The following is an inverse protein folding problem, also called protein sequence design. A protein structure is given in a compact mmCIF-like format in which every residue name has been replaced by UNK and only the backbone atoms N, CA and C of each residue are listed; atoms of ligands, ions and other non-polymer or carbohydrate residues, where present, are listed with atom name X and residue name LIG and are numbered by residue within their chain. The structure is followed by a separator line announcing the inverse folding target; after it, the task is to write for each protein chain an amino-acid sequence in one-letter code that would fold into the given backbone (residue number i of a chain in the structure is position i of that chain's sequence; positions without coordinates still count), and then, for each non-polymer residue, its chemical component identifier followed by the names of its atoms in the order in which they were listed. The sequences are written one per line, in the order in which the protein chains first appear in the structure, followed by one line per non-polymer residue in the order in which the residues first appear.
data_IF_747445182133
#
_entry.id   IF_747445182133
#
_cell.length_a   1.000
_cell.length_b   1.000
_cell.length_c   1.000
_cell.angle_alpha   90.00
_cell.angle_beta   90.00
_cell.angle_gamma   90.00
#
_symmetry.space_group_name_H-M   'P 1'
#
loop_
_entity.id
_entity.type
_entity.pdbx_description
1 polymer ?
#
# COMPACT_ATOMS: atom_id res chain seq x y z
N UNK A 1 -0.65 4.58 14.64
CA UNK A 1 -1.44 5.46 14.06
C UNK A 1 -2.37 4.70 13.00
N UNK A 2 -3.28 4.79 12.98
CA UNK A 2 -4.72 4.31 11.93
C UNK A 2 -4.64 5.51 10.81
N UNK A 3 -4.52 5.02 9.74
CA UNK A 3 -4.84 5.78 8.13
C UNK A 3 -5.75 5.00 7.27
N UNK A 4 -5.73 5.41 6.35
CA UNK A 4 -7.17 4.81 5.24
C UNK A 4 -5.94 4.25 4.06
N UNK A 5 -6.12 3.55 3.11
CA UNK A 5 -5.93 3.55 2.18
C UNK A 5 -6.71 3.05 1.21
N UNK A 6 -6.55 3.39 -0.28
CA UNK A 6 -7.69 3.17 -1.24
C UNK A 6 -6.86 1.65 -2.36
N UNK A 7 -7.64 0.73 -2.13
CA UNK A 7 -7.49 -0.35 -3.61
C UNK A 7 -8.47 0.14 -4.69
N UNK A 8 -8.21 -0.13 -5.95
CA UNK A 8 -9.08 0.10 -7.28
C UNK A 8 -9.34 -1.22 -7.45
N UNK A 9 -10.43 -1.13 -8.30
CA UNK A 9 -11.15 -2.24 -8.91
C UNK A 9 -9.88 -2.74 -10.38
N UNK A 10 -8.88 -1.91 -10.66
CA UNK A 10 -7.74 -1.81 -11.31
C UNK A 10 -6.46 -2.45 -10.97
N UNK A 11 -6.89 -2.70 -9.68
CA UNK A 11 -4.93 -3.37 -8.70
C UNK A 11 -4.45 -2.27 -8.51
N UNK A 12 -4.73 -0.87 -8.69
CA UNK A 12 -4.19 0.22 -7.68
C UNK A 12 -4.12 0.26 -6.56
N UNK A 13 -3.48 0.31 -5.51
CA UNK A 13 -3.17 0.86 -4.52
C UNK A 13 -2.74 2.97 -4.00
N UNK A 14 -3.81 3.43 -3.62
CA UNK A 14 -3.31 4.56 -3.22
C UNK A 14 -3.13 5.17 -1.97
N UNK A 15 -2.34 6.36 -1.77
CA UNK A 15 -1.83 6.60 -0.74
C UNK A 15 -2.26 8.29 -0.34
N UNK A 16 -3.13 8.63 0.53
CA UNK A 16 -2.86 9.92 0.36
C UNK A 16 -1.15 10.99 1.00
N UNK A 17 -0.96 11.77 0.17
CA UNK A 17 0.11 13.00 0.18
C UNK A 17 0.89 12.64 1.90
N UNK A 18 -0.11 12.95 2.40
CA UNK A 18 0.55 12.86 4.16
C UNK A 18 1.45 11.41 4.63
N UNK A 19 -0.12 10.39 4.02
CA UNK A 19 0.87 8.90 4.52
C UNK A 19 2.60 8.42 3.98
N UNK A 20 2.44 9.11 2.47
CA UNK A 20 3.22 8.59 1.64
C UNK A 20 5.02 9.85 1.91
N UNK A 21 4.80 10.99 2.10
CA UNK A 21 5.43 11.42 2.98
C UNK A 21 5.89 11.08 4.31
N UNK A 22 5.61 10.86 5.23
CA UNK A 22 5.66 10.36 6.40
C UNK A 22 6.37 8.99 6.44
N UNK A 23 6.33 7.92 5.29
CA UNK A 23 6.37 6.58 5.60
C UNK A 23 7.47 5.96 4.36
N UNK A 24 6.73 6.73 3.02
CA UNK A 24 7.58 6.66 1.98
C UNK A 24 8.44 7.70 1.52
N UNK A 25 9.05 8.20 2.58
CA UNK A 25 9.59 9.54 1.94
C UNK A 25 10.46 9.22 0.18
N UNK A 26 11.03 8.63 0.01
CA UNK A 26 11.72 8.07 -0.99
C UNK A 26 10.64 7.31 -2.04
N UNK A 27 9.37 7.86 -2.09
CA UNK A 27 8.62 7.01 -2.91
C UNK A 27 8.34 5.41 -3.80
N UNK A 28 9.24 4.79 -3.09
CA UNK A 28 9.83 3.45 -3.36
C UNK A 28 9.33 2.39 -2.15
N UNK A 29 8.97 1.67 -2.58
CA UNK A 29 8.34 0.34 -1.63
C UNK A 29 8.01 -0.99 -2.41
N UNK A 30 7.88 -2.06 -1.47
CA UNK A 30 7.38 -3.56 -1.95
C UNK A 30 6.62 -4.01 -0.90
N UNK A 31 5.84 -4.83 -1.58
CA UNK A 31 4.37 -5.27 -1.26
C UNK A 31 4.37 -6.62 -1.24
N UNK A 32 4.16 -6.97 0.13
CA UNK A 32 3.98 -8.33 0.96
C UNK A 32 2.87 -8.46 1.16
N UNK A 33 2.46 -9.77 0.58
CA UNK A 33 0.84 -10.91 1.19
C UNK A 33 1.58 -11.06 2.00
N UNK A 34 1.18 -11.48 3.44
CA UNK A 34 1.03 -12.17 4.88
C UNK A 34 -0.43 -12.23 4.99
N UNK A 35 -0.99 -13.61 4.21
CA UNK A 35 -2.40 -13.42 4.46
C UNK A 35 -2.90 -13.22 6.01
N UNK A 36 -3.93 -13.19 6.59
CA UNK A 36 -5.06 -12.25 6.09
C UNK A 36 -4.24 -10.61 5.45
N UNK A 37 -3.24 -10.16 5.85
CA UNK A 37 -2.88 -8.77 5.82
C UNK A 37 -1.72 -8.76 4.53
N UNK A 38 -2.19 -7.11 4.17
CA UNK A 38 -0.72 -6.66 2.79
C UNK A 38 -0.01 -5.67 3.49
N UNK A 39 1.12 -5.81 3.46
CA UNK A 39 2.49 -5.17 4.01
C UNK A 39 3.04 -4.21 2.84
N UNK A 40 2.89 -2.97 3.54
CA UNK A 40 3.97 -2.19 2.39
C UNK A 40 5.31 -1.46 3.37
N UNK A 41 6.44 -1.79 2.53
CA UNK A 41 7.51 -1.79 3.34
C UNK A 41 8.60 -0.83 2.48
N UNK A 42 8.57 0.57 3.17
CA UNK A 42 9.20 1.31 2.22
C UNK A 42 10.98 0.71 2.15
N UNK A 43 11.47 1.15 1.04
CA UNK A 43 12.58 0.95 0.35
C UNK A 43 13.78 2.40 0.64
N UNK A 44 14.84 1.95 0.70
CA UNK A 44 15.86 3.26 1.36
C UNK A 44 17.37 3.06 0.30
N UNK A 45 17.10 3.61 -1.04
CA UNK A 45 18.93 3.54 -1.87
C UNK A 45 18.27 3.25 -2.78
N UNK A 46 19.08 4.05 -3.73
CA UNK A 46 19.03 3.94 -5.39
C UNK A 46 18.74 2.63 -5.70
N UNK A 47 19.41 1.42 -5.37
CA UNK A 47 19.58 0.51 -5.77
C UNK A 47 18.82 -0.84 -5.11
N UNK A 48 17.62 -0.23 -4.42
CA UNK A 48 16.94 -1.50 -3.34
C UNK A 48 15.92 -2.20 -4.54
N UNK A 49 15.60 -2.18 -5.71
CA UNK A 49 14.57 -2.46 -6.22
C UNK A 49 13.15 -1.73 -6.04
N UNK A 50 12.24 -2.51 -6.49
CA UNK A 50 10.94 -2.33 -5.62
C UNK A 50 9.73 -1.41 -6.36
N UNK A 51 8.67 -0.83 -5.98
CA UNK A 51 7.62 -0.40 -7.08
C UNK A 51 7.42 1.12 -6.05
N UNK A 52 7.42 2.20 -7.46
CA UNK A 52 7.27 3.41 -7.38
C UNK A 52 6.21 4.31 -6.92
N UNK A 53 5.89 4.40 -6.22
CA UNK A 53 4.46 5.39 -5.61
C UNK A 53 4.76 6.90 -6.66
N UNK A 54 3.89 6.61 -7.83
CA UNK A 54 3.71 8.19 -8.44
C UNK A 54 3.02 8.93 -7.70
N UNK A 55 2.76 10.08 -8.40
CA UNK A 55 2.44 11.30 -8.14
C UNK A 55 1.14 11.01 -8.65
N UNK A 56 -0.26 11.04 -8.15
CA UNK A 56 -1.51 10.91 -9.19
C UNK A 56 -2.25 12.09 -9.30
N UNK A 57 -1.74 13.11 -8.15
CA UNK A 57 -2.82 14.82 -8.14
C UNK A 57 -1.84 15.84 -7.50
N UNK A 58 -2.08 17.05 -7.67
CA UNK A 58 -1.56 18.60 -7.67
C UNK A 58 -1.54 18.31 -6.00
N UNK A 59 -2.54 17.46 -5.44
CA UNK A 59 -2.13 17.32 -3.98
C UNK A 59 -1.31 16.41 -3.32
N UNK A 60 -0.91 15.64 -4.14
CA UNK A 60 0.85 14.90 -3.50
C UNK A 60 0.32 13.74 -3.57
N UNK A 61 -0.72 13.03 -3.45
CA UNK A 61 -1.51 11.58 -3.60
C UNK A 61 -0.39 10.67 -4.10
N UNK A 62 -0.01 9.50 -4.15
CA UNK A 62 0.48 8.28 -4.03
C UNK A 62 -0.28 7.23 -5.19
N UNK A 63 0.02 6.97 -5.96
CA UNK A 63 -0.86 5.56 -6.73
C UNK A 63 0.52 4.61 -7.47
N UNK A 64 0.36 2.93 -6.98
CA UNK A 64 1.17 2.21 -7.54
C UNK A 64 0.48 0.86 -7.67
N UNK A 65 0.71 0.21 -9.05
CA UNK A 65 -0.35 -0.64 -9.08
C UNK A 65 0.54 -2.18 -8.79
N UNK A 66 -0.37 -2.86 -8.46
CA UNK A 66 -0.01 -4.10 -6.80
C UNK A 66 -0.63 -5.57 -7.69
N UNK A 67 -1.59 -5.40 -8.72
CA UNK A 67 -2.48 -6.13 -9.17
C UNK A 67 -2.07 -7.56 -9.23
N UNK A 68 -0.75 -8.11 -9.37
CA UNK A 68 -0.12 -9.25 -9.43
C UNK A 68 -0.07 -9.83 -7.99
N UNK A 69 0.05 -9.00 -7.07
CA UNK A 69 0.60 -9.09 -5.98
C UNK A 69 -1.07 -9.10 -4.43
N UNK A 70 -1.93 -8.89 -5.29
CA UNK A 70 -3.24 -9.10 -4.60
C UNK A 70 -3.72 -10.35 -5.03
N UNK A 71 -4.31 -10.94 -3.72
CA UNK A 71 -5.44 -12.01 -3.87
C UNK A 71 -6.36 -12.41 -4.70
N UNK A 72 -6.44 -13.33 -5.46
CA UNK A 72 -8.09 -13.50 -6.47
C UNK A 72 -9.62 -12.88 -5.77
N UNK A 73 -10.12 -12.72 -6.44
CA UNK A 73 -11.36 -11.59 -5.68
C UNK A 73 -10.93 -10.57 -4.70
N UNK A 74 -9.74 -10.05 -4.15
CA UNK A 74 -9.65 -9.02 -3.42
C UNK A 74 -10.57 -7.81 -4.03
N UNK A 75 -11.69 -7.37 -3.04
CA UNK A 75 -12.57 -5.86 -3.47
C UNK A 75 -11.37 -4.83 -3.26
N UNK A 76 -12.48 -4.32 -4.25
CA UNK A 76 -11.76 -2.52 -4.32
C UNK A 76 -12.93 -1.92 -3.16
N UNK A 77 -11.92 -0.82 -3.13
CA UNK A 77 -12.23 -0.37 -1.22
C UNK A 77 -11.20 0.76 -0.71
N UNK A 78 -11.89 0.99 0.10
CA UNK A 78 -11.17 2.04 1.20
C UNK A 78 -10.78 0.90 2.35
N UNK A 79 -9.46 0.44 2.69
CA UNK A 79 -8.97 -0.35 3.70
C UNK A 79 -8.50 0.63 5.30
N UNK A 80 -8.91 -0.15 6.18
CA UNK A 80 -7.95 0.66 7.53
C UNK A 80 -6.57 -0.21 7.56
N UNK A 81 -5.39 0.98 7.54
CA UNK A 81 -4.19 0.78 7.25
C UNK A 81 -3.51 1.32 8.90
N UNK A 82 -2.42 0.67 9.31
CA UNK A 82 -1.81 1.14 10.76
C UNK A 82 -0.49 1.03 10.16
N UNK A 83 0.66 1.52 10.76
CA UNK A 83 2.05 1.94 10.82
C UNK A 83 2.69 1.59 11.77
N UNK A 84 3.17 -0.29 11.43
CA UNK A 84 3.83 -1.10 12.49
C UNK A 84 5.42 -0.36 12.50
N UNK A 85 5.61 0.40 13.82
CA UNK A 85 7.45 0.68 14.44
C UNK A 85 7.93 -0.40 14.16
N UNK A 86 7.56 -1.23 14.76
CA UNK A 86 8.57 -2.54 15.04
C UNK A 86 8.73 -3.41 13.97
N UNK A 87 8.26 -3.05 12.63
CA UNK A 87 8.44 -3.83 11.56
C UNK A 87 8.80 -3.06 10.34
N UNK A 88 8.55 -1.35 10.89
CA UNK A 88 8.37 -0.95 9.52
C UNK A 88 7.74 -0.57 8.74
N UNK A 89 6.36 -1.37 8.61
CA UNK A 89 6.00 -1.90 7.77
C UNK A 89 4.29 -0.73 8.00
N UNK A 90 3.54 -0.18 6.76
CA UNK A 90 2.31 -0.05 6.64
C UNK A 90 1.65 -1.33 6.62
N UNK A 91 0.78 -1.82 7.75
CA UNK A 91 0.00 -3.00 7.31
C UNK A 91 -1.45 -2.83 7.58
N UNK A 92 -2.15 -3.37 6.25
CA UNK A 92 -3.63 -3.70 5.97
C UNK A 92 -4.12 -4.87 5.98
N UNK A 93 -5.19 -4.91 6.68
CA UNK A 93 -5.97 -6.46 7.21
C UNK A 93 -6.85 -6.07 5.68
N UNK A 94 -6.17 -7.12 5.26
CA UNK A 94 -7.18 -7.79 3.75
C UNK A 94 -8.47 -8.08 4.30
N UNK A 95 -9.53 -7.80 4.92
CA UNK A 95 -11.08 -8.16 5.25
C UNK A 95 -11.41 -9.57 4.61
N UNK A 96 -11.56 -10.82 4.99
CA UNK A 96 -11.82 -11.85 4.40
C UNK A 96 -12.54 -11.88 2.98
N UNK A 97 -12.30 -12.36 1.91
CA UNK A 97 -12.66 -12.70 1.01
C UNK A 97 -13.82 -13.88 1.44
N UNK A 98 -14.52 -13.97 1.86
CA UNK A 98 -16.38 -14.57 2.02
C UNK A 98 -16.34 -14.90 0.73
N UNK A 99 -15.64 -15.89 0.06
CA UNK A 99 -16.08 -16.37 -0.95
C UNK A 99 -17.54 -17.14 -0.09
N UNK A 100 -18.59 -17.01 -0.50
CA UNK A 100 -19.87 -17.22 -0.59
C UNK A 100 -20.55 -17.83 -2.23
#
# INVERSE_FOLDING_TARGET
MRVEIKLTDQGYLQLSADVARRYFPEDVLVVLIKTPELWLLPLRGASAGGLLLKQRNLKGDRSVLIWEQLPDGTPAGSYPAFWDDSRGALRIALAGTSHE
#
